data_IF_395835236458
#
_entry.id   IF_395835236458
#
_cell.length_a   1.000
_cell.length_b   1.000
_cell.length_c   1.000
_cell.angle_alpha   90.00
_cell.angle_beta   90.00
_cell.angle_gamma   90.00
#
_symmetry.space_group_name_H-M   'P 1'
#
loop_
_entity.id
_entity.type
_entity.pdbx_description
1 polymer ?
#
# COMPACT_ATOMS: atom_id res chain seq x y z
N UNK A 1 -44.86 9.91 -29.35
CA UNK A 1 -43.07 10.39 -29.24
C UNK A 1 -43.09 9.37 -28.38
N UNK A 2 -41.44 8.55 -28.85
CA UNK A 2 -40.78 7.62 -27.73
C UNK A 2 -41.43 6.45 -26.91
N UNK A 3 -41.59 5.44 -27.28
CA UNK A 3 -42.12 4.52 -26.13
C UNK A 3 -40.47 3.97 -26.19
N UNK A 4 -40.08 4.29 -25.03
CA UNK A 4 -38.51 3.42 -24.29
C UNK A 4 -39.26 2.40 -24.06
N UNK A 5 -39.74 1.52 -24.37
CA UNK A 5 -39.43 -0.49 -24.39
C UNK A 5 -38.26 -0.23 -23.13
N UNK A 6 -38.13 -0.95 -21.57
CA UNK A 6 -37.28 -0.43 -21.21
C UNK A 6 -37.55 -2.08 -21.40
N UNK A 7 -37.44 -2.93 -22.69
CA UNK A 7 -37.33 -4.45 -22.72
C UNK A 7 -35.83 -4.69 -21.59
N UNK A 8 -36.48 -6.06 -20.85
CA UNK A 8 -35.24 -7.04 -19.98
C UNK A 8 -33.52 -6.86 -19.97
N UNK A 9 -33.07 -6.16 -21.32
CA UNK A 9 -31.82 -5.82 -21.51
C UNK A 9 -31.40 -5.06 -21.13
N UNK A 10 -32.04 -3.89 -21.13
CA UNK A 10 -31.27 -2.84 -20.20
C UNK A 10 -30.78 -2.99 -18.87
N UNK A 11 -31.45 -4.22 -17.93
CA UNK A 11 -30.73 -4.12 -16.33
C UNK A 11 -29.39 -5.37 -16.71
N UNK A 12 -29.29 -6.20 -17.77
CA UNK A 12 -28.03 -6.91 -17.93
C UNK A 12 -27.39 -5.88 -18.55
N UNK A 13 -27.27 -4.80 -19.30
CA UNK A 13 -26.21 -3.90 -19.46
C UNK A 13 -26.08 -3.40 -18.20
N UNK A 14 -26.35 -2.95 -17.80
CA UNK A 14 -26.64 -2.24 -16.12
C UNK A 14 -25.74 -2.25 -15.28
N UNK A 15 -25.94 -4.08 -14.85
CA UNK A 15 -25.42 -5.43 -14.32
C UNK A 15 -23.73 -5.39 -14.86
N UNK A 16 -23.71 -5.58 -16.42
CA UNK A 16 -22.31 -5.80 -16.55
C UNK A 16 -21.51 -4.29 -16.69
N UNK A 17 -21.76 -3.21 -16.86
CA UNK A 17 -21.20 -2.19 -16.21
C UNK A 17 -20.76 -2.24 -15.19
N UNK A 18 -22.07 -2.49 -13.98
CA UNK A 18 -21.43 -2.14 -12.99
C UNK A 18 -20.61 -3.42 -11.99
N UNK A 19 -20.67 -4.41 -12.93
CA UNK A 19 -19.26 -5.19 -12.78
C UNK A 19 -17.84 -5.01 -13.39
N UNK A 20 -17.71 -4.97 -14.32
CA UNK A 20 -16.71 -3.44 -15.04
C UNK A 20 -16.06 -2.90 -13.81
N UNK A 21 -17.00 -1.47 -13.61
CA UNK A 21 -16.19 -1.27 -12.66
C UNK A 21 -15.86 -1.33 -11.55
N UNK A 22 -16.42 -2.55 -10.53
CA UNK A 22 -16.34 -3.20 -9.74
C UNK A 22 -14.75 -3.88 -9.81
N UNK A 23 -14.62 -4.61 -11.21
CA UNK A 23 -13.37 -5.85 -11.44
C UNK A 23 -12.02 -4.80 -11.43
N UNK A 24 -12.41 -3.09 -12.06
CA UNK A 24 -11.15 -2.04 -12.14
C UNK A 24 -11.21 -1.82 -10.67
N UNK A 25 -12.14 -1.91 -9.43
CA UNK A 25 -11.83 -1.17 -7.94
C UNK A 25 -10.87 -2.41 -7.42
N UNK A 26 -11.59 -3.29 -7.63
CA UNK A 26 -10.76 -4.57 -7.35
C UNK A 26 -9.36 -4.86 -7.66
N UNK A 27 -9.04 -4.67 -8.90
CA UNK A 27 -7.53 -4.83 -9.33
C UNK A 27 -6.97 -3.68 -8.46
N UNK A 28 -7.09 -2.55 -8.50
CA UNK A 28 -6.45 -1.21 -8.02
C UNK A 28 -6.12 -1.58 -6.59
N UNK A 29 -7.37 -1.57 -6.05
CA UNK A 29 -7.20 -2.54 -4.25
C UNK A 29 -6.62 -3.24 -4.09
N UNK A 30 -6.58 -4.33 -4.95
CA UNK A 30 -5.20 -5.52 -4.93
C UNK A 30 -4.01 -4.96 -5.36
N UNK A 31 -3.79 -4.72 -6.09
CA UNK A 31 -2.46 -4.10 -6.18
C UNK A 31 -2.19 -2.69 -4.99
N UNK A 32 -3.03 -1.80 -4.92
CA UNK A 32 -2.44 -0.83 -3.59
C UNK A 32 -1.63 -1.65 -2.29
N UNK A 33 -2.93 -2.65 -2.01
CA UNK A 33 -2.97 -3.71 -0.91
C UNK A 33 -1.32 -4.63 -1.20
N UNK A 34 -1.00 -4.85 -1.92
CA UNK A 34 -0.11 -5.52 -2.43
C UNK A 34 1.22 -5.00 -2.71
N UNK A 35 1.42 -3.37 -2.76
CA UNK A 35 2.13 -2.51 -2.10
C UNK A 35 2.47 -1.83 -1.25
N UNK A 36 1.53 -1.75 -0.22
CA UNK A 36 1.51 -1.52 0.89
C UNK A 36 2.34 -2.28 2.04
N UNK A 37 1.65 -3.76 1.37
CA UNK A 37 2.32 -4.87 2.00
C UNK A 37 3.43 -5.11 2.27
N UNK A 38 4.03 -5.03 0.84
CA UNK A 38 5.92 -4.90 0.49
C UNK A 38 6.24 -3.54 1.14
N UNK A 39 6.13 -2.48 1.37
CA UNK A 39 6.29 -1.72 2.03
C UNK A 39 6.24 -1.73 3.58
N UNK A 40 5.52 -1.88 4.20
CA UNK A 40 5.21 -2.57 5.56
C UNK A 40 6.03 -4.02 5.92
N UNK A 41 6.73 -4.68 4.87
CA UNK A 41 7.65 -5.56 5.41
C UNK A 41 9.21 -5.26 4.97
N UNK A 42 8.87 -4.16 3.81
CA UNK A 42 10.48 -3.36 4.50
C UNK A 42 10.56 -2.10 5.57
N UNK A 43 9.25 -1.53 5.88
CA UNK A 43 9.28 -0.69 6.81
C UNK A 43 9.90 -1.49 8.50
N UNK A 44 9.07 -2.85 8.41
CA UNK A 44 9.58 -3.49 9.64
C UNK A 44 11.03 -4.03 10.10
N UNK A 45 11.26 -3.82 8.78
CA UNK A 45 13.04 -4.04 8.75
C UNK A 45 13.59 -2.98 9.28
N UNK A 46 13.20 -1.99 8.57
CA UNK A 46 13.84 -0.57 8.46
C UNK A 46 13.92 -0.01 10.26
N UNK A 47 12.17 -0.29 10.28
CA UNK A 47 12.32 0.25 11.78
C UNK A 47 12.95 -0.68 12.86
N UNK A 48 13.39 -2.05 12.67
CA UNK A 48 13.88 -3.17 13.63
C UNK A 48 15.35 -2.40 13.67
N UNK A 49 16.11 -2.44 12.27
CA UNK A 49 17.63 -1.18 11.99
C UNK A 49 17.70 -0.15 13.02
N UNK A 50 16.29 0.47 12.64
CA UNK A 50 16.82 1.92 13.49
C UNK A 50 16.89 1.66 14.50
N UNK A 51 15.99 1.21 15.45
CA UNK A 51 15.48 0.74 16.91
C UNK A 51 16.97 -0.21 17.44
N UNK A 52 17.24 -0.90 16.96
CA UNK A 52 19.04 -2.02 17.13
C UNK A 52 19.57 -0.55 17.11
N UNK A 53 19.94 0.41 16.48
CA UNK A 53 21.02 1.56 16.46
C UNK A 53 20.54 2.39 17.83
N UNK A 54 19.39 2.88 18.08
CA UNK A 54 19.25 3.49 19.14
C UNK A 54 19.65 2.86 20.63
N UNK A 55 19.23 1.69 19.95
CA UNK A 55 19.56 0.48 21.22
C UNK A 55 21.24 0.57 22.19
N UNK A 56 21.83 0.56 20.57
CA UNK A 56 23.50 0.32 20.89
C UNK A 56 23.91 2.04 21.31
N UNK A 57 23.48 3.13 20.62
CA UNK A 57 23.45 4.20 20.77
C UNK A 57 23.64 4.71 22.53
N UNK A 58 22.32 3.92 22.68
CA UNK A 58 21.84 4.42 24.55
C UNK A 58 22.42 3.15 25.53
N UNK A 59 23.22 2.20 24.93
CA UNK A 59 24.55 1.41 25.33
C UNK A 59 25.78 2.05 25.65
N UNK A 60 25.95 3.02 25.20
CA UNK A 60 27.34 3.69 24.43
C UNK A 60 28.31 2.87 23.54
N UNK A 61 27.73 2.03 23.12
CA UNK A 61 28.65 1.57 22.33
C UNK A 61 28.99 1.63 20.96
N UNK A 62 28.16 2.66 20.49
CA UNK A 62 28.31 3.52 18.84
C UNK A 62 28.30 5.17 19.73
N UNK A 63 28.93 5.62 18.67
CA UNK A 63 29.16 7.25 19.40
C UNK A 63 27.79 8.04 18.23
N UNK A 64 27.79 8.90 18.97
CA UNK A 64 26.76 10.48 18.02
C UNK A 64 27.30 10.63 16.69
N UNK A 65 28.33 10.40 16.12
CA UNK A 65 28.73 10.43 14.85
C UNK A 65 28.02 9.46 13.87
N UNK A 66 28.35 7.62 14.38
CA UNK A 66 28.15 6.84 14.01
C UNK A 66 26.83 6.59 13.63
N UNK A 67 25.88 6.90 14.76
CA UNK A 67 24.63 6.80 14.49
C UNK A 67 24.22 7.89 13.36
N UNK A 68 24.42 8.90 13.84
CA UNK A 68 24.02 10.01 12.69
C UNK A 68 24.32 9.71 11.00
N UNK A 69 25.65 8.99 10.92
CA UNK A 69 25.97 8.75 9.26
C UNK A 69 24.87 7.17 9.16
N UNK A 70 24.91 6.91 9.82
CA UNK A 70 23.99 5.42 9.40
C UNK A 70 22.26 5.03 9.38
N UNK A 71 21.94 6.38 10.36
CA UNK A 71 20.32 7.32 10.32
C UNK A 71 20.01 7.83 9.01
N UNK A 72 21.01 8.18 8.25
CA UNK A 72 20.92 9.30 6.51
C UNK A 72 20.96 8.10 5.92
N UNK A 73 22.15 7.01 5.86
CA UNK A 73 22.48 5.61 4.99
C UNK A 73 21.13 5.00 5.07
N UNK A 74 20.07 4.98 6.04
CA UNK A 74 18.77 4.22 6.15
C UNK A 74 17.95 4.90 5.92
N UNK A 75 17.61 6.40 5.39
CA UNK A 75 16.79 6.97 5.54
C UNK A 75 16.77 7.50 3.67
#
# INVERSE_FOLDING_TARGET
MMGYGILPFGWIGFVLMAFFWVLIAVIIFAVARWVVSALNHKDESRNSALDILKERYAKGEINKEEFEDKKRDLL
#
